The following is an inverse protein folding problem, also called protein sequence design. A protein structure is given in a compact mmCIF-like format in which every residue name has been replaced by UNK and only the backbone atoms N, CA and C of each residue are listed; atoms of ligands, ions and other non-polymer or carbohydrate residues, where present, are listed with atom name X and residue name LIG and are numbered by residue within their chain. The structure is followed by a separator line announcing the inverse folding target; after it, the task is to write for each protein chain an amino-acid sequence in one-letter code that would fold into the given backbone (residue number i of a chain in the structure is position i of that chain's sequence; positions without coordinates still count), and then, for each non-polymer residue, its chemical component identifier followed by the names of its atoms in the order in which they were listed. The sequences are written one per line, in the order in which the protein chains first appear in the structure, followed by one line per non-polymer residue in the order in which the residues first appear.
data_IF_433395151518
#
_entry.id   IF_433395151518
#
_cell.length_a   1.000
_cell.length_b   1.000
_cell.length_c   1.000
_cell.angle_alpha   90.00
_cell.angle_beta   90.00
_cell.angle_gamma   90.00
#
_symmetry.space_group_name_H-M   'P 1'
#
loop_
_entity.id
_entity.type
_entity.pdbx_description
1 polymer ?
#
# COMPACT_ATOMS: atom_id res chain seq x y z
N UNK A 1 -26.48 -79.79 -3.42
CA UNK A 1 -25.25 -79.75 -4.24
C UNK A 1 -24.48 -78.98 -5.09
N UNK A 2 -25.11 -78.42 -6.00
CA UNK A 2 -24.50 -76.76 -6.41
C UNK A 2 -24.13 -76.21 -5.84
N UNK A 3 -24.89 -75.69 -5.18
CA UNK A 3 -24.70 -74.58 -3.76
C UNK A 3 -22.96 -74.55 -2.87
N UNK A 4 -23.08 -76.10 -2.87
CA UNK A 4 -21.61 -76.13 -2.04
C UNK A 4 -20.44 -76.13 -2.75
N UNK A 5 -20.79 -76.69 -4.15
CA UNK A 5 -19.21 -76.75 -5.02
C UNK A 5 -19.19 -74.91 -5.63
N UNK A 6 -20.21 -74.22 -5.29
CA UNK A 6 -20.17 -73.11 -5.60
C UNK A 6 -19.17 -72.27 -4.26
N UNK A 7 -19.51 -72.65 -3.15
CA UNK A 7 -19.30 -71.96 -1.83
C UNK A 7 -18.13 -72.64 -1.88
N UNK A 8 -17.27 -73.73 -2.34
CA UNK A 8 -16.11 -74.34 -1.71
C UNK A 8 -14.88 -74.06 -2.96
N UNK A 9 -15.53 -73.49 -4.16
CA UNK A 9 -14.99 -72.65 -5.66
C UNK A 9 -14.53 -70.92 -4.82
N UNK A 10 -15.89 -70.56 -4.23
CA UNK A 10 -15.29 -69.45 -3.90
C UNK A 10 -14.49 -69.12 -2.73
N UNK A 11 -14.27 -70.19 -1.60
CA UNK A 11 -14.03 -70.03 -0.77
C UNK A 11 -11.96 -69.94 -1.44
N UNK A 12 -11.95 -70.90 -2.37
CA UNK A 12 -10.48 -71.58 -3.03
C UNK A 12 -10.23 -70.44 -3.96
N UNK A 13 -10.97 -69.57 -4.20
CA UNK A 13 -10.80 -68.16 -5.15
C UNK A 13 -9.94 -67.16 -4.13
N UNK A 14 -10.80 -66.87 -2.77
CA UNK A 14 -10.78 -66.18 -1.82
C UNK A 14 -9.31 -66.73 -1.15
N UNK A 15 -9.21 -67.95 -0.72
CA UNK A 15 -7.89 -68.14 -0.33
C UNK A 15 -6.86 -68.14 -1.17
N UNK A 16 -6.81 -68.57 -2.10
CA UNK A 16 -5.56 -67.69 -3.63
C UNK A 16 -5.48 -66.70 -3.53
N UNK A 17 -6.75 -65.97 -3.52
CA UNK A 17 -6.03 -64.12 -3.42
C UNK A 17 -5.90 -63.56 -2.45
N UNK A 18 -5.59 -63.97 -1.12
CA UNK A 18 -5.31 -63.84 0.54
C UNK A 18 -4.01 -64.33 0.92
N UNK A 19 -3.40 -65.42 -0.15
CA UNK A 19 -1.77 -65.80 -0.18
C UNK A 19 -0.73 -65.25 -1.04
N UNK A 20 -1.95 -64.06 -2.29
CA UNK A 20 -0.83 -63.16 -3.13
C UNK A 20 -0.80 -62.13 -2.67
N UNK A 21 -1.54 -61.03 -2.00
CA UNK A 21 -1.43 -59.76 -1.34
C UNK A 21 -1.57 -59.77 -0.13
N UNK A 22 -0.16 -59.63 0.37
CA UNK A 22 0.08 -60.03 1.73
C UNK A 22 0.76 -58.69 2.89
N UNK A 23 1.43 -57.72 1.66
CA UNK A 23 1.60 -56.42 2.21
C UNK A 23 0.55 -55.28 1.96
N UNK A 24 0.39 -54.40 2.53
CA UNK A 24 0.18 -52.94 2.22
C UNK A 24 0.74 -52.05 1.70
N UNK A 25 0.36 -51.16 0.67
CA UNK A 25 1.23 -49.93 0.31
C UNK A 25 1.80 -49.25 1.46
N UNK A 26 3.28 -48.57 1.37
CA UNK A 26 3.73 -47.53 1.97
C UNK A 26 4.30 -46.44 0.92
N UNK A 27 4.22 -45.45 1.80
CA UNK A 27 3.95 -44.08 1.47
C UNK A 27 4.69 -43.30 2.20
N UNK A 28 5.00 -42.02 2.33
CA UNK A 28 5.69 -41.22 3.39
C UNK A 28 4.08 -40.59 4.36
N UNK A 29 4.86 -40.36 5.16
CA UNK A 29 4.47 -39.86 6.45
C UNK A 29 3.65 -38.29 6.45
N UNK A 30 4.21 -37.95 5.32
CA UNK A 30 4.16 -36.49 5.06
C UNK A 30 4.71 -35.83 3.81
N UNK A 31 3.85 -35.01 3.31
CA UNK A 31 4.17 -34.42 2.26
C UNK A 31 4.30 -32.95 2.26
N UNK A 32 5.26 -31.99 1.80
CA UNK A 32 4.72 -31.08 1.72
C UNK A 32 4.82 -30.19 0.10
N UNK A 33 4.03 -29.30 -0.36
CA UNK A 33 4.22 -29.04 -1.83
C UNK A 33 3.75 -27.64 -1.61
N UNK A 34 4.23 -27.20 -3.31
CA UNK A 34 3.56 -26.42 -3.52
C UNK A 34 3.24 -26.57 -4.89
N UNK A 35 2.32 -25.02 -5.43
CA UNK A 35 1.21 -25.34 -6.92
C UNK A 35 1.73 -23.53 -6.87
N UNK A 36 1.89 -23.55 -8.43
CA UNK A 36 1.20 -22.19 -8.45
C UNK A 36 -0.38 -21.78 -9.33
N UNK A 37 -0.15 -20.71 -8.83
CA UNK A 37 -1.94 -20.45 -9.39
C UNK A 37 -1.67 -19.89 -11.16
N UNK A 38 -3.12 -20.58 -11.08
CA UNK A 38 -2.86 -20.37 -12.86
C UNK A 38 -2.15 -22.07 -13.15
N UNK A 39 -1.86 -22.43 -12.16
CA UNK A 39 -1.52 -24.42 -12.95
C UNK A 39 -2.36 -25.44 -12.52
N UNK A 40 -2.25 -26.89 -12.92
CA UNK A 40 -2.70 -27.75 -11.89
C UNK A 40 -1.81 -28.71 -11.58
N UNK A 41 -0.68 -28.35 -11.58
CA UNK A 41 0.23 -29.50 -11.30
C UNK A 41 1.19 -29.02 -9.84
N UNK A 42 0.88 -29.94 -9.36
CA UNK A 42 1.72 -29.53 -7.32
C UNK A 42 2.88 -30.37 -7.36
N UNK A 43 4.36 -29.54 -7.13
CA UNK A 43 5.15 -30.22 -6.74
C UNK A 43 5.44 -30.64 -5.47
N UNK A 44 5.46 -32.12 -5.22
CA UNK A 44 5.82 -32.53 -4.00
C UNK A 44 7.38 -32.30 -4.14
N UNK A 45 7.63 -32.93 -2.17
CA UNK A 45 9.01 -32.77 -1.95
C UNK A 45 8.31 -33.77 -0.89
N UNK A 46 8.65 -34.98 -0.34
CA UNK A 46 9.44 -36.05 -1.45
C UNK A 46 8.14 -35.86 -2.56
N UNK A 47 8.35 -36.74 -3.68
CA UNK A 47 7.56 -36.77 -4.68
C UNK A 47 6.84 -37.80 -4.17
N UNK A 48 5.59 -38.08 -5.08
CA UNK A 48 4.03 -39.11 -4.64
C UNK A 48 4.31 -40.31 -4.95
N UNK A 49 5.29 -41.30 -4.17
CA UNK A 49 5.39 -42.52 -4.81
C UNK A 49 4.81 -43.62 -3.28
N UNK A 50 4.40 -44.49 -3.90
CA UNK A 50 4.00 -46.22 -2.95
C UNK A 50 4.38 -46.94 -3.42
N UNK A 51 5.08 -47.87 -2.29
CA UNK A 51 5.73 -49.18 -2.41
C UNK A 51 5.13 -49.92 -1.83
N UNK A 52 4.72 -51.34 -2.37
CA UNK A 52 4.79 -52.19 -2.17
C UNK A 52 5.53 -53.29 -1.77
N UNK A 53 5.38 -54.37 -0.88
CA UNK A 53 6.76 -55.38 -0.76
C UNK A 53 6.22 -56.51 -1.31
N UNK A 54 5.16 -56.84 -2.27
CA UNK A 54 4.46 -57.25 -2.85
C UNK A 54 5.18 -57.28 -4.62
N UNK A 55 5.54 -56.18 -4.66
CA UNK A 55 5.93 -55.90 -5.91
C UNK A 55 7.33 -56.80 -6.14
N UNK A 56 6.90 -57.29 -8.28
CA UNK A 56 6.38 -56.87 -8.82
C UNK A 56 4.90 -57.59 -9.02
N UNK A 57 4.71 -58.77 -8.13
CA UNK A 57 3.75 -59.50 -8.28
C UNK A 57 2.20 -58.69 -8.86
N UNK A 58 1.37 -59.16 -10.19
CA UNK A 58 0.62 -58.19 -10.86
C UNK A 58 -0.49 -58.20 -9.72
N UNK A 59 -0.72 -56.94 -9.94
CA UNK A 59 -2.30 -56.72 -8.98
C UNK A 59 -1.81 -56.43 -7.26
N UNK A 60 -1.17 -57.46 -6.75
CA UNK A 60 -1.08 -57.25 -5.51
C UNK A 60 0.17 -56.25 -4.91
N UNK A 61 1.01 -56.44 -5.56
CA UNK A 61 2.15 -55.40 -5.60
C UNK A 61 1.66 -54.05 -6.70
N UNK A 62 0.69 -53.78 -7.30
CA UNK A 62 0.91 -52.66 -7.97
C UNK A 62 -0.28 -51.27 -7.44
N UNK A 63 0.35 -50.20 -7.45
CA UNK A 63 -0.92 -49.23 -6.89
C UNK A 63 -1.62 -48.95 -8.01
N UNK A 64 -2.86 -48.93 -7.40
CA UNK A 64 -4.04 -48.27 -8.18
C UNK A 64 -4.89 -47.42 -8.07
N UNK A 65 -4.53 -46.65 -6.94
CA UNK A 65 -5.53 -45.58 -6.61
C UNK A 65 -4.06 -44.61 -5.16
N UNK A 66 -4.33 -43.41 -5.50
CA UNK A 66 -4.68 -42.24 -4.32
C UNK A 66 -5.72 -41.87 -3.87
N UNK A 67 -5.86 -41.81 -2.59
CA UNK A 67 -7.65 -41.39 -2.15
C UNK A 67 -7.17 -40.48 -1.34
N UNK A 68 -7.77 -38.87 -1.40
CA UNK A 68 -7.63 -38.20 -0.92
C UNK A 68 -8.38 -37.44 -0.20
N UNK A 69 -8.93 -37.48 1.35
CA UNK A 69 -9.59 -37.56 2.50
C UNK A 69 -9.40 -35.89 3.03
N UNK A 70 -10.65 -35.37 3.08
CA UNK A 70 -10.81 -34.10 3.84
C UNK A 70 -11.99 -33.22 2.88
N UNK A 71 -12.40 -32.35 3.22
CA UNK A 71 -13.37 -31.36 3.18
C UNK A 71 -13.25 -30.92 2.37
N UNK A 72 -13.43 -30.77 0.92
CA UNK A 72 -12.75 -29.31 -0.16
C UNK A 72 -11.98 -29.41 -0.46
N UNK A 73 -10.97 -30.28 -0.51
CA UNK A 73 -9.53 -29.84 -0.84
C UNK A 73 -9.75 -29.76 -2.99
N UNK A 74 -9.54 -29.22 -3.24
CA UNK A 74 -9.59 -29.18 -4.77
C UNK A 74 -8.65 -29.52 -5.53
N UNK A 75 -8.00 -30.81 -5.32
CA UNK A 75 -7.04 -31.85 -5.95
C UNK A 75 -7.56 -32.68 -6.15
N UNK A 76 -6.81 -33.71 -6.52
CA UNK A 76 -7.12 -34.83 -7.47
C UNK A 76 -5.58 -35.76 -7.26
N UNK A 77 -5.16 -37.06 -7.18
CA UNK A 77 -3.89 -37.66 -7.21
C UNK A 77 -4.39 -38.45 -8.35
N UNK A 78 -3.55 -38.54 -9.52
CA UNK A 78 -3.61 -40.15 -10.47
C UNK A 78 -2.43 -40.51 -10.30
N UNK A 79 -2.52 -41.82 -10.49
CA UNK A 79 -1.18 -43.08 -10.65
C UNK A 79 -1.03 -42.80 -12.29
N UNK A 80 0.43 -42.51 -12.07
CA UNK A 80 1.42 -42.02 -13.44
C UNK A 80 1.86 -43.70 -13.80
N UNK A 81 2.38 -44.16 -12.68
CA UNK A 81 2.60 -45.81 -13.33
C UNK A 81 2.72 -46.66 -12.19
N UNK A 82 1.70 -47.70 -11.86
CA UNK A 82 1.25 -48.69 -10.91
C UNK A 82 2.23 -49.42 -10.43
N UNK A 83 2.89 -50.16 -11.32
CA UNK A 83 4.28 -51.01 -11.54
C UNK A 83 5.31 -50.22 -10.18
N UNK A 84 5.68 -48.89 -10.81
CA UNK A 84 6.71 -48.38 -9.89
C UNK A 84 6.19 -47.56 -8.69
N UNK A 85 4.89 -47.52 -8.92
CA UNK A 85 3.85 -47.17 -7.78
C UNK A 85 4.04 -45.24 -7.55
N UNK A 86 4.28 -44.60 -9.08
CA UNK A 86 4.50 -43.08 -8.80
C UNK A 86 3.25 -42.52 -9.19
N UNK A 87 2.90 -41.60 -8.82
CA UNK A 87 2.13 -40.99 -8.27
C UNK A 87 2.26 -38.78 -8.93
N UNK A 88 0.85 -38.30 -9.05
CA UNK A 88 1.17 -37.05 -9.09
C UNK A 88 -0.05 -36.38 -8.70
N UNK A 89 0.31 -35.16 -8.09
CA UNK A 89 -1.02 -34.49 -7.63
C UNK A 89 -1.18 -33.43 -8.27
N UNK A 90 -2.25 -33.00 -8.61
CA UNK A 90 -3.12 -31.91 -9.88
C UNK A 90 -4.18 -31.25 -8.86
N UNK A 91 -4.61 -30.19 -9.35
CA UNK A 91 -5.69 -29.33 -8.87
C UNK A 91 -6.67 -29.47 -9.81
N UNK A 92 -7.95 -30.09 -9.66
CA UNK A 92 -9.01 -30.02 -9.98
C UNK A 92 -9.92 -28.79 -10.98
N UNK A 93 -9.36 -27.75 -10.42
CA UNK A 93 -9.79 -26.54 -11.06
C UNK A 93 -8.33 -25.60 -10.95
N UNK A 94 -8.27 -24.02 -11.66
CA UNK A 94 -7.71 -23.56 -11.19
C UNK A 94 -7.53 -22.75 -9.07
N UNK A 95 -6.19 -22.80 -8.43
CA UNK A 95 -6.20 -22.76 -7.56
C UNK A 95 -5.83 -21.01 -7.70
N UNK A 96 -6.56 -20.58 -6.50
CA UNK A 96 -6.37 -18.89 -6.08
C UNK A 96 -6.08 -18.81 -5.30
N UNK A 97 -4.86 -17.94 -5.03
CA UNK A 97 -3.88 -17.61 -3.29
C UNK A 97 -4.54 -16.34 -3.09
N UNK A 98 -5.40 -15.38 -3.97
CA UNK A 98 -6.30 -14.62 -2.80
C UNK A 98 -7.55 -14.96 -2.38
N UNK A 99 -7.69 -16.15 -2.72
CA UNK A 99 -9.43 -17.00 -1.65
C UNK A 99 -8.33 -17.55 -1.07
N UNK A 100 -6.91 -18.54 -1.00
CA UNK A 100 -6.81 -19.53 0.13
C UNK A 100 -4.98 -20.03 -0.57
N UNK A 101 -4.30 -19.37 0.38
CA UNK A 101 -2.70 -19.48 0.30
C UNK A 101 -2.48 -21.10 0.80
N UNK A 102 -3.34 -21.74 1.44
CA UNK A 102 -2.99 -22.84 2.25
C UNK A 102 -3.62 -24.03 2.12
N UNK A 103 -3.46 -25.50 1.61
CA UNK A 103 -4.08 -26.41 2.05
C UNK A 103 -3.80 -27.61 2.71
N UNK A 104 -4.60 -28.10 3.32
CA UNK A 104 -4.37 -29.37 4.39
C UNK A 104 -5.03 -30.80 4.46
N UNK A 105 -4.91 -31.81 3.54
CA UNK A 105 -5.67 -32.74 3.77
C UNK A 105 -4.65 -34.30 3.63
N UNK A 106 -5.60 -35.20 3.56
CA UNK A 106 -4.71 -36.41 4.02
C UNK A 106 -5.00 -37.01 2.85
N UNK A 107 -3.63 -38.15 2.48
CA UNK A 107 -4.09 -38.85 1.77
C UNK A 107 -3.48 -40.23 1.60
N UNK A 108 -4.00 -41.38 1.18
CA UNK A 108 -4.17 -42.77 1.25
C UNK A 108 -3.90 -43.50 0.06
N UNK A 109 -2.65 -44.69 -0.29
CA UNK A 109 -2.47 -45.19 -1.14
C UNK A 109 -3.38 -46.60 -1.15
N UNK A 110 -3.72 -47.30 -2.26
CA UNK A 110 -4.43 -48.21 -2.29
C UNK A 110 -3.56 -48.84 -3.12
N UNK A 111 -2.94 -50.72 -3.11
CA UNK A 111 -3.04 -51.63 -3.98
C UNK A 111 -4.12 -52.03 -4.83
N UNK A 112 -3.74 -52.61 -5.78
CA UNK A 112 -4.58 -53.25 -7.04
C UNK A 112 -5.10 -54.97 -6.52
N UNK A 113 -5.40 -55.43 -5.25
CA UNK A 113 -5.59 -56.05 -4.88
C UNK A 113 -5.35 -57.66 -5.16
N UNK A 114 -5.78 -58.87 -5.83
CA UNK A 114 -5.46 -60.00 -6.30
C UNK A 114 -6.56 -60.46 -7.34
N UNK A 115 -6.82 -59.20 -8.03
CA UNK A 115 -7.51 -59.57 -9.34
C UNK A 115 -7.66 -58.48 -10.20
N UNK A 116 -8.27 -58.03 -11.01
CA UNK A 116 -8.57 -57.18 -12.13
C UNK A 116 -9.71 -56.22 -11.97
N UNK A 117 -10.38 -56.83 -11.08
CA UNK A 117 -11.51 -55.92 -10.14
C UNK A 117 -11.49 -55.18 -8.88
N UNK A 118 -9.83 -55.78 -8.39
CA UNK A 118 -9.62 -54.28 -7.07
C UNK A 118 -10.14 -54.80 -6.16
N UNK A 119 -10.98 -56.29 -6.35
CA UNK A 119 -11.60 -56.34 -4.60
C UNK A 119 -10.15 -57.49 -3.37
N UNK A 120 -10.31 -56.72 -2.58
CA UNK A 120 -9.30 -56.56 -1.25
C UNK A 120 -8.34 -56.33 -1.46
N UNK A 121 -8.42 -55.15 -2.45
CA UNK A 121 -7.12 -53.91 -2.12
C UNK A 121 -6.78 -54.01 -1.07
N UNK A 122 -5.72 -53.30 -0.60
CA UNK A 122 -5.45 -52.87 0.81
C UNK A 122 -4.88 -51.88 0.77
N UNK A 123 -4.86 -50.71 1.98
CA UNK A 123 -4.56 -49.46 2.32
C UNK A 123 -3.50 -49.25 2.82
N UNK A 124 -2.47 -48.22 2.77
CA UNK A 124 -1.59 -47.83 3.07
C UNK A 124 -1.89 -46.93 4.37
N UNK A 125 -1.10 -46.81 5.25
CA UNK A 125 -1.66 -45.52 6.13
C UNK A 125 -1.57 -44.07 5.70
N UNK A 126 -2.42 -43.29 6.31
CA UNK A 126 -2.74 -41.80 6.20
C UNK A 126 -1.59 -41.09 6.12
N UNK A 127 -1.42 -40.17 4.89
CA UNK A 127 -0.14 -38.90 5.31
C UNK A 127 -1.01 -38.00 4.73
N UNK A 128 -0.38 -36.94 5.72
CA UNK A 128 -0.93 -35.28 5.72
C UNK A 128 0.07 -34.97 4.65
N UNK A 129 -0.82 -34.21 3.77
CA UNK A 129 0.09 -32.84 2.86
C UNK A 129 -0.39 -31.66 2.88
N UNK A 130 0.68 -30.78 3.61
CA UNK A 130 0.54 -29.82 3.43
C UNK A 130 0.98 -28.71 1.63
N UNK A 131 -0.23 -28.00 1.43
CA UNK A 131 -0.02 -27.39 -0.41
C UNK A 131 0.32 -25.76 0.43
N UNK A 132 0.96 -24.97 0.05
CA UNK A 132 1.17 -23.93 -0.09
C UNK A 132 1.45 -23.04 -2.04
N UNK A 133 -0.07 -22.39 -2.14
CA UNK A 133 -0.35 -21.13 -3.43
C UNK A 133 0.98 -20.42 -3.61
N UNK A 134 1.71 -20.53 -4.69
CA UNK A 134 2.61 -19.63 -5.09
C UNK A 134 2.02 -18.71 -5.58
N UNK A 135 1.73 -17.61 -5.37
CA UNK A 135 1.61 -16.17 -5.85
C UNK A 135 1.50 -15.97 -7.81
N UNK A 136 1.37 -15.26 -8.52
CA UNK A 136 1.18 -14.77 -9.90
C UNK A 136 0.51 -13.18 -9.69
N UNK A 137 1.74 -12.39 -10.18
CA UNK A 137 0.98 -11.05 -10.46
C UNK A 137 -0.03 -10.83 -11.01
N UNK A 138 -1.17 -10.54 -10.56
CA UNK A 138 -2.48 -10.59 -11.46
C UNK A 138 -3.06 -9.37 -10.90
N UNK A 139 -3.22 -8.81 -10.05
CA UNK A 139 -3.92 -7.58 -10.06
C UNK A 139 -2.65 -6.35 -9.96
N UNK A 140 -3.35 -4.96 -10.20
CA UNK A 140 -2.22 -3.87 -10.17
C UNK A 140 -2.15 -2.72 -9.28
N UNK A 141 -1.48 -2.03 -9.10
CA UNK A 141 -1.88 -0.98 -7.96
C UNK A 141 -2.77 -0.01 -7.83
N UNK A 142 -3.75 -0.09 -7.17
CA UNK A 142 -4.95 1.26 -7.29
C UNK A 142 -5.08 2.16 -6.31
N UNK A 143 -4.97 3.20 -6.82
CA UNK A 143 -5.00 4.48 -6.17
C UNK A 143 -6.62 4.46 -4.85
N UNK A 144 -6.15 4.30 -3.44
CA UNK A 144 -7.55 4.79 -2.59
C UNK A 144 -8.24 5.87 -3.02
N UNK A 145 -8.00 6.71 -3.66
CA UNK A 145 -8.55 8.46 -4.12
C UNK A 145 -8.64 8.47 -5.47
N UNK A 146 -9.54 8.61 -6.51
CA UNK A 146 -9.43 8.72 -7.62
C UNK A 146 -8.98 10.30 -8.51
N UNK A 147 -8.89 11.12 -7.17
CA UNK A 147 -7.75 12.25 -7.47
C UNK A 147 -7.59 12.54 -5.71
N UNK A 148 -6.16 13.80 -6.31
CA UNK A 148 -5.81 13.97 -4.76
C UNK A 148 -5.10 16.07 -4.84
N UNK A 149 -5.83 16.03 -3.71
CA UNK A 149 -5.87 18.15 -3.58
C UNK A 149 -5.33 18.47 -2.58
N UNK A 150 -4.60 19.62 -2.79
CA UNK A 150 -3.83 20.05 -1.93
C UNK A 150 -3.75 21.46 -2.17
N UNK A 151 -3.50 22.56 -1.07
CA UNK A 151 -2.81 23.82 -1.40
C UNK A 151 -2.25 24.15 -0.41
N UNK A 152 -0.91 24.97 -1.43
CA UNK A 152 0.11 25.32 -0.61
C UNK A 152 0.36 26.93 -0.45
N UNK A 153 1.08 27.25 0.16
CA UNK A 153 1.44 28.75 0.27
C UNK A 153 2.55 29.14 -1.08
N UNK A 154 2.35 29.92 -1.71
CA UNK A 154 3.69 30.62 -2.20
C UNK A 154 4.96 30.77 -1.32
N UNK A 155 6.07 31.08 -2.22
CA UNK A 155 7.53 30.90 -1.99
C UNK A 155 8.07 29.98 -0.97
N UNK A 156 7.46 29.05 -0.14
CA UNK A 156 8.15 27.93 0.66
C UNK A 156 8.32 26.69 -0.34
N UNK A 157 9.22 25.79 0.86
CA UNK A 157 9.51 24.52 0.68
C UNK A 157 8.96 23.33 1.36
N UNK A 158 7.97 22.90 0.61
CA UNK A 158 7.18 21.74 1.55
C UNK A 158 7.89 20.81 1.31
N UNK A 159 8.63 19.73 2.55
CA UNK A 159 9.34 18.57 2.65
C UNK A 159 8.11 17.38 2.41
N UNK A 160 6.97 17.83 2.58
CA UNK A 160 5.67 16.91 2.24
C UNK A 160 4.23 18.37 2.47
N UNK A 161 3.74 17.51 0.65
CA UNK A 161 2.86 18.60 0.32
C UNK A 161 1.49 17.73 0.84
N UNK A 162 1.71 16.48 0.42
CA UNK A 162 0.09 15.83 0.89
C UNK A 162 1.24 14.10 0.18
N UNK A 163 0.28 13.41 0.52
CA UNK A 163 1.07 11.89 0.50
C UNK A 163 -0.03 11.04 -0.49
N UNK A 164 -0.11 10.67 -1.56
CA UNK A 164 -1.00 9.50 -2.25
C UNK A 164 -0.74 8.20 -2.01
N UNK A 165 -1.41 7.49 -1.96
CA UNK A 165 -1.30 6.18 -1.61
C UNK A 165 -2.53 5.11 -2.68
N UNK A 166 -2.02 4.07 -2.88
CA UNK A 166 -2.05 2.68 -3.58
C UNK A 166 -2.06 1.75 -2.89
N UNK A 167 -3.21 0.52 -2.86
CA UNK A 167 -2.92 -0.77 -2.91
C UNK A 167 -3.48 -1.89 -3.77
N UNK A 168 -2.55 -2.63 -3.82
CA UNK A 168 -2.55 -3.94 -4.44
C UNK A 168 -3.28 -5.31 -4.19
N UNK A 169 -3.87 -6.14 -4.45
CA UNK A 169 -5.46 -7.10 -4.43
C UNK A 169 -4.30 -8.98 -3.97
N UNK A 170 -2.65 -8.70 -4.83
CA UNK A 170 -2.40 -9.49 -5.08
C UNK A 170 -1.95 -10.67 -3.81
N UNK A 171 -1.78 -11.69 -3.36
CA UNK A 171 -1.66 -12.68 -2.09
C UNK A 171 -0.77 -12.03 -1.46
N UNK A 172 0.79 -12.48 -2.02
CA UNK A 172 1.95 -12.06 -1.19
C UNK A 172 2.70 -10.86 -0.77
N UNK A 173 3.18 -10.88 -0.13
CA UNK A 173 3.89 -9.62 0.08
C UNK A 173 4.55 -9.20 -1.29
N UNK A 174 5.27 -9.84 -1.78
CA UNK A 174 6.10 -9.73 -3.39
C UNK A 174 5.30 -8.43 -4.12
N UNK A 175 4.21 -9.41 -4.41
CA UNK A 175 3.16 -8.54 -5.28
C UNK A 175 2.35 -7.66 -4.91
N UNK A 176 1.81 -8.05 -3.44
CA UNK A 176 0.83 -6.90 -3.05
C UNK A 176 1.59 -5.86 -2.36
N UNK A 177 2.58 -5.26 -2.30
CA UNK A 177 3.48 -3.97 -1.95
C UNK A 177 3.90 -3.12 -2.58
N UNK A 178 3.28 -1.87 -2.41
CA UNK A 178 3.43 -0.43 -3.39
C UNK A 178 5.24 -0.13 -3.08
N UNK A 179 6.17 -0.63 -3.41
CA UNK A 179 7.33 -0.47 -4.10
C UNK A 179 8.01 0.96 -4.73
N UNK A 180 6.86 1.79 -4.99
CA UNK A 180 7.53 3.38 -6.11
C UNK A 180 6.49 3.63 -6.43
N UNK A 181 6.72 5.04 -6.48
CA UNK A 181 5.58 5.94 -7.42
C UNK A 181 6.85 7.22 -8.14
N UNK A 182 5.79 7.32 -9.27
CA UNK A 182 6.63 8.02 -10.00
C UNK A 182 5.29 9.16 -10.37
N UNK A 183 5.96 10.82 -10.71
CA UNK A 183 4.94 11.88 -11.23
C UNK A 183 5.35 11.43 -12.74
N UNK A 184 4.50 11.45 -13.53
CA UNK A 184 4.66 10.65 -15.04
C UNK A 184 4.49 12.09 -16.03
N UNK A 185 3.90 13.60 -15.46
CA UNK A 185 3.87 14.72 -15.78
C UNK A 185 5.66 15.38 -16.23
N UNK A 186 5.95 15.65 -17.41
CA UNK A 186 7.18 16.39 -17.39
C UNK A 186 7.10 17.80 -17.04
N UNK A 187 8.78 17.71 -17.17
CA UNK A 187 8.88 19.39 -16.46
C UNK A 187 8.01 19.88 -15.14
N UNK A 188 7.76 19.34 -14.38
CA UNK A 188 6.79 19.89 -12.89
C UNK A 188 8.18 20.23 -12.07
N UNK A 189 7.77 21.38 -11.05
CA UNK A 189 8.81 22.17 -10.02
C UNK A 189 8.39 20.64 -8.89
N UNK A 190 7.67 19.37 -9.21
CA UNK A 190 7.31 18.53 -8.29
C UNK A 190 8.18 16.71 -7.99
N UNK A 191 8.82 16.23 -6.82
CA UNK A 191 9.01 15.41 -6.93
C UNK A 191 8.28 14.50 -6.03
N UNK A 192 8.50 13.14 -5.74
CA UNK A 192 7.46 12.45 -5.81
C UNK A 192 8.66 11.17 -4.54
N UNK A 193 8.62 10.54 -3.26
CA UNK A 193 9.14 9.70 -3.10
C UNK A 193 8.63 8.27 -2.89
N UNK A 194 9.43 6.95 -2.33
CA UNK A 194 8.58 6.07 -2.80
C UNK A 194 7.88 5.65 -1.99
N UNK A 195 7.57 6.42 -0.78
CA UNK A 195 6.62 6.20 0.30
C UNK A 195 5.12 7.05 -0.30
N UNK A 196 5.16 7.51 -1.43
CA UNK A 196 3.63 8.83 -2.06
C UNK A 196 4.07 9.83 -1.56
N UNK A 197 5.10 10.63 -0.83
CA UNK A 197 5.31 11.98 -0.51
C UNK A 197 5.41 12.78 -1.52
N UNK A 198 4.52 13.64 -1.87
CA UNK A 198 5.26 14.79 -3.23
C UNK A 198 5.78 16.04 -2.44
N UNK A 199 6.58 16.89 -2.55
CA UNK A 199 6.86 17.48 -2.62
C UNK A 199 7.24 18.80 -3.61
N UNK A 200 7.68 19.88 -3.36
CA UNK A 200 8.29 20.85 -4.33
C UNK A 200 9.56 21.01 -4.13
N UNK A 201 10.55 20.72 -5.26
CA UNK A 201 11.49 21.32 -5.75
C UNK A 201 11.92 22.90 -6.09
N UNK A 202 11.16 23.46 -5.85
CA UNK A 202 11.71 24.96 -5.91
C UNK A 202 10.30 25.58 -5.23
N UNK A 203 10.79 26.58 -5.31
CA UNK A 203 9.36 28.04 -4.62
C UNK A 203 8.83 28.02 -5.38
N UNK A 204 6.90 27.85 -5.04
CA UNK A 204 6.10 28.28 -5.96
C UNK A 204 6.31 30.10 -5.97
N UNK A 205 5.11 30.08 -6.97
CA UNK A 205 4.90 31.66 -7.23
C UNK A 205 3.32 31.68 -7.98
N UNK A 206 2.38 32.66 -7.06
CA UNK A 206 1.33 32.74 -7.11
C UNK A 206 1.08 33.40 -8.36
N UNK A 207 1.73 34.37 -8.90
CA UNK A 207 1.76 35.37 -10.17
C UNK A 207 2.11 34.57 -11.52
N UNK A 208 3.10 33.32 -10.85
CA UNK A 208 3.70 32.49 -12.56
C UNK A 208 2.52 31.45 -12.60
N UNK A 209 2.12 30.80 -11.51
CA UNK A 209 0.76 29.60 -12.13
C UNK A 209 0.40 29.52 -10.68
N UNK A 210 -1.03 29.64 -10.61
CA UNK A 210 -1.74 29.39 -9.49
C UNK A 210 -2.59 27.64 -9.22
N UNK A 211 -2.43 27.40 -10.33
CA UNK A 211 -2.57 25.92 -11.01
C UNK A 211 -1.92 24.70 -10.81
N UNK A 212 -1.42 23.72 -10.31
CA UNK A 212 -0.83 22.55 -10.58
C UNK A 212 -1.13 20.97 -11.10
N UNK A 213 -1.64 20.72 -12.21
CA UNK A 213 -2.29 19.51 -12.25
C UNK A 213 -0.83 18.48 -12.67
N UNK A 214 -0.59 17.47 -11.94
CA UNK A 214 0.30 16.22 -12.01
C UNK A 214 0.08 15.29 -11.56
N UNK A 215 0.47 14.03 -12.57
CA UNK A 215 -0.01 12.85 -13.20
C UNK A 215 0.88 11.73 -12.86
N UNK A 216 0.10 10.88 -11.27
CA UNK A 216 1.44 10.09 -10.53
C UNK A 216 0.83 8.52 -10.67
N UNK A 217 1.53 7.69 -10.98
CA UNK A 217 1.40 6.32 -11.19
C UNK A 217 1.97 5.51 -9.81
N UNK A 218 1.91 4.49 -9.72
CA UNK A 218 1.89 3.56 -8.31
C UNK A 218 2.78 2.34 -9.24
N UNK A 219 3.54 1.99 -8.46
CA UNK A 219 4.07 0.56 -9.48
C UNK A 219 4.06 -0.60 -7.59
N UNK A 220 4.29 -2.01 -8.25
CA UNK A 220 4.23 -3.03 -7.19
C UNK A 220 5.67 -3.03 -6.82
N UNK A 221 5.78 -3.84 -5.93
CA UNK A 221 7.57 -4.49 -6.01
C UNK A 221 7.44 -5.81 -6.83
N UNK A 222 6.58 -6.14 -7.62
CA UNK A 222 6.50 -7.24 -8.55
C UNK A 222 6.79 -6.61 -10.16
N UNK A 223 7.31 -4.82 -9.92
CA UNK A 223 7.11 -4.24 -10.61
C UNK A 223 6.11 -3.95 -12.18
N UNK A 224 4.95 -4.27 -11.57
CA UNK A 224 3.86 -3.82 -12.51
C UNK A 224 3.34 -2.44 -11.91
N UNK A 225 3.00 -1.74 -12.92
CA UNK A 225 2.44 -0.70 -12.68
C UNK A 225 0.64 -0.17 -12.93
N UNK A 226 0.33 0.58 -12.32
CA UNK A 226 -0.70 1.32 -11.60
C UNK A 226 -1.41 1.13 -12.97
N UNK A 227 -2.57 0.60 -13.44
CA UNK A 227 -3.31 0.77 -14.87
C UNK A 227 -3.64 2.51 -15.20
N UNK A 228 -3.97 2.90 -14.20
CA UNK A 228 -4.32 4.44 -14.59
C UNK A 228 -3.48 5.18 -13.74
N UNK A 229 -2.95 6.25 -14.00
CA UNK A 229 -2.11 7.33 -13.34
C UNK A 229 -3.32 8.13 -12.50
N UNK A 230 -3.12 8.48 -11.19
CA UNK A 230 -3.96 9.61 -10.66
C UNK A 230 -3.43 10.61 -10.75
N UNK A 231 -4.30 11.82 -11.05
CA UNK A 231 -4.75 13.08 -10.79
C UNK A 231 -4.27 13.66 -9.50
N UNK A 232 -3.24 14.94 -9.24
CA UNK A 232 -3.28 15.42 -8.29
C UNK A 232 -3.08 16.99 -8.48
N UNK A 233 -3.76 17.73 -7.98
CA UNK A 233 -4.27 19.27 -7.75
C UNK A 233 -3.55 19.65 -6.70
N UNK A 234 -2.41 20.86 -6.93
CA UNK A 234 -2.19 21.56 -6.07
C UNK A 234 -2.52 23.13 -6.48
N UNK A 235 -3.22 23.76 -5.38
CA UNK A 235 -2.85 25.00 -5.67
C UNK A 235 -2.45 25.95 -5.02
N UNK A 236 -1.80 26.89 -5.32
CA UNK A 236 -1.06 27.58 -4.90
C UNK A 236 -1.94 28.58 -3.93
N UNK A 237 -1.96 29.68 -3.17
CA UNK A 237 -1.69 30.23 -2.59
C UNK A 237 -1.15 31.54 -1.72
N UNK A 238 -1.76 32.81 -2.36
CA UNK A 238 -0.50 34.28 -2.23
C UNK A 238 -0.17 34.12 -1.28
N UNK A 239 0.95 35.14 -1.03
CA UNK A 239 1.68 35.23 0.46
C UNK A 239 1.02 37.17 0.63
N UNK A 240 -0.04 37.42 1.20
CA UNK A 240 -0.08 38.70 1.79
C UNK A 240 1.02 39.35 2.67
N UNK A 241 1.95 39.95 2.60
CA UNK A 241 2.73 41.24 2.97
C UNK A 241 1.80 42.00 3.05
N UNK A 242 1.78 42.63 4.83
CA UNK A 242 0.92 43.80 5.36
C UNK A 242 1.61 44.84 4.94
N UNK A 243 0.76 45.88 4.15
CA UNK A 243 1.50 47.05 3.40
C UNK A 243 1.05 47.86 3.99
N UNK A 244 1.82 48.60 4.93
CA UNK A 244 1.11 50.40 5.07
C UNK A 244 1.16 51.21 4.27
N UNK A 245 -0.19 51.45 3.52
CA UNK A 245 -0.39 52.50 2.53
C UNK A 245 -0.43 53.71 2.86
N UNK A 246 -0.40 55.23 2.30
CA UNK A 246 -0.59 56.34 3.04
C UNK A 246 0.63 56.71 3.80
N UNK A 247 1.91 56.24 4.26
CA UNK A 247 2.79 56.90 4.50
C UNK A 247 3.74 57.77 4.47
N UNK A 248 3.53 59.26 4.41
CA UNK A 248 4.08 60.55 3.83
C UNK A 248 5.22 60.52 4.88
N UNK A 249 6.36 60.38 3.85
CA UNK A 249 8.01 60.03 4.51
C UNK A 249 8.00 61.41 5.17
N UNK A 250 7.34 63.02 4.69
CA UNK A 250 7.57 64.22 5.24
C UNK A 250 6.77 64.43 5.39
N UNK A 251 6.21 65.19 6.65
CA UNK A 251 4.78 65.37 7.35
C UNK A 251 5.36 67.68 7.00
N UNK A 252 5.23 68.38 6.54
CA UNK A 252 5.58 69.48 6.86
C UNK A 252 4.81 70.55 8.40
N UNK A 253 5.35 71.10 8.84
CA UNK A 253 4.53 71.32 9.86
C UNK A 253 5.36 73.09 10.16
N UNK A 254 4.11 73.66 9.83
CA UNK A 254 3.97 75.87 10.37
C UNK A 254 3.87 76.05 11.17
N UNK A 255 4.75 76.47 12.14
CA UNK A 255 4.83 76.89 13.63
C UNK A 255 3.56 77.85 14.23
N UNK A 256 2.86 77.52 14.87
CA UNK A 256 1.61 78.23 15.09
C UNK A 256 0.38 77.62 15.05
N UNK A 257 0.38 76.49 13.67
CA UNK A 257 -0.84 75.54 13.25
C UNK A 257 -1.39 74.87 14.24
N UNK A 258 -0.93 74.72 15.38
CA UNK A 258 -1.74 73.64 16.64
C UNK A 258 -1.38 72.03 16.74
N UNK A 259 -2.12 71.38 16.43
CA UNK A 259 -1.38 69.61 16.65
C UNK A 259 -2.11 68.95 15.15
N UNK A 260 -0.94 68.27 14.33
CA UNK A 260 -1.27 68.22 12.92
C UNK A 260 -1.25 66.80 13.00
N UNK A 261 -1.93 65.45 12.56
CA UNK A 261 -2.30 64.22 12.29
C UNK A 261 -1.33 64.34 11.36
N UNK A 262 -0.21 63.38 11.87
CA UNK A 262 0.96 63.11 11.35
C UNK A 262 0.57 61.99 10.11
N UNK A 263 -0.72 61.27 10.13
CA UNK A 263 -0.89 60.03 9.31
C UNK A 263 -1.96 59.80 8.87
N UNK A 264 -2.85 60.23 8.23
CA UNK A 264 -4.70 60.74 8.25
C UNK A 264 -4.41 59.78 7.12
N UNK A 265 -4.10 59.49 6.41
CA UNK A 265 -4.54 58.01 5.32
C UNK A 265 -4.06 57.18 5.50
N UNK A 266 -3.21 56.65 6.16
CA UNK A 266 -2.48 55.61 7.10
C UNK A 266 -3.72 54.25 7.22
N UNK A 267 -3.90 53.30 6.16
CA UNK A 267 -4.38 52.32 6.27
C UNK A 267 -3.68 50.83 6.08
N UNK A 268 -4.07 49.65 6.92
CA UNK A 268 -3.42 48.20 7.19
C UNK A 268 -3.98 47.60 5.81
N UNK A 269 -3.71 47.71 4.46
CA UNK A 269 -3.98 46.56 3.07
C UNK A 269 -4.23 45.28 3.74
N UNK A 270 -4.86 44.18 4.21
CA UNK A 270 -4.74 42.80 4.20
C UNK A 270 -5.24 42.73 2.88
N UNK A 271 -4.85 41.57 2.13
CA UNK A 271 -5.35 41.26 0.64
C UNK A 271 -6.79 39.65 1.54
N UNK A 272 -8.36 40.08 1.51
CA UNK A 272 -8.91 39.41 1.51
C UNK A 272 -9.49 38.68 0.12
N UNK A 273 -9.83 37.64 0.25
CA UNK A 273 -10.38 37.31 -1.01
C UNK A 273 -12.13 37.95 -0.95
N UNK A 274 -12.57 37.87 -2.59
CA UNK A 274 -13.79 38.41 -2.36
C UNK A 274 -14.74 37.85 -2.12
N UNK A 275 -15.19 37.76 -0.80
CA UNK A 275 -16.21 36.95 -0.22
C UNK A 275 -16.37 37.23 0.98
N UNK A 276 -15.12 36.83 1.68
CA UNK A 276 -15.14 36.63 3.18
C UNK A 276 -13.98 37.25 4.28
N UNK A 277 -15.14 38.03 4.85
CA UNK A 277 -14.36 38.06 6.27
C UNK A 277 -13.63 39.54 6.54
N UNK A 278 -14.58 40.84 6.24
CA UNK A 278 -13.57 42.13 6.58
C UNK A 278 -12.60 41.67 7.82
N UNK A 279 -11.49 41.93 7.79
CA UNK A 279 -10.35 42.04 9.09
C UNK A 279 -10.52 43.83 9.37
N UNK A 280 -10.95 44.12 10.64
CA UNK A 280 -10.20 45.65 11.12
C UNK A 280 -9.41 45.42 11.83
N UNK A 281 -8.49 46.52 11.52
CA UNK A 281 -7.32 47.20 12.59
C UNK A 281 -7.75 48.35 12.98
N UNK A 282 -8.29 48.45 14.62
CA UNK A 282 -8.32 50.20 15.00
C UNK A 282 -7.24 50.87 14.80
N UNK A 283 -7.40 51.76 14.17
CA UNK A 283 -6.10 52.99 13.58
C UNK A 283 -5.81 53.25 15.00
N UNK A 284 -3.97 53.49 15.63
CA UNK A 284 -3.82 53.89 16.20
C UNK A 284 -3.52 55.71 16.30
N UNK A 285 -4.82 56.09 16.82
CA UNK A 285 -5.34 57.62 16.83
C UNK A 285 -4.14 58.52 17.94
N UNK A 286 -2.72 58.03 17.66
CA UNK A 286 -1.69 58.65 18.69
C UNK A 286 -1.84 60.41 18.50
N UNK A 287 -2.34 61.25 19.42
CA UNK A 287 -2.34 62.68 19.56
C UNK A 287 -0.67 63.05 20.36
N UNK A 288 -0.03 63.20 19.62
CA UNK A 288 1.26 63.48 20.33
C UNK A 288 1.54 65.06 20.12
N UNK A 289 1.38 65.50 21.53
CA UNK A 289 1.04 66.74 22.01
C UNK A 289 2.66 67.51 22.05
N UNK A 290 3.26 68.23 22.03
CA UNK A 290 4.02 68.89 22.29
C UNK A 290 3.89 70.00 23.41
N UNK A 291 4.69 69.99 24.66
CA UNK A 291 4.43 70.84 25.93
C UNK A 291 5.44 72.27 24.93
N UNK A 292 5.08 73.51 24.86
CA UNK A 292 5.62 73.97 24.74
C UNK A 292 7.46 74.51 25.27
N UNK A 293 8.19 73.92 24.86
CA UNK A 293 9.47 74.68 25.27
C UNK A 293 10.00 75.99 24.40
N UNK A 294 10.35 76.77 25.90
CA UNK A 294 11.25 78.06 25.60
C UNK A 294 11.80 78.61 24.22
N UNK A 295 11.82 79.86 23.74
CA UNK A 295 12.63 79.66 22.28
C UNK A 295 13.81 80.01 22.75
N UNK A 296 14.61 79.24 21.36
CA UNK A 296 15.86 79.00 20.91
C UNK A 296 16.58 77.87 21.26
N UNK A 297 15.89 76.44 21.27
CA UNK A 297 16.62 75.16 20.48
C UNK A 297 15.81 74.78 19.35
N UNK A 298 17.19 74.31 18.13
CA UNK A 298 17.14 73.56 17.18
C UNK A 298 15.87 72.78 17.62
N UNK A 299 15.05 72.39 16.72
CA UNK A 299 14.65 71.45 16.70
C UNK A 299 14.80 69.83 15.85
N UNK A 300 15.24 69.19 16.50
CA UNK A 300 15.88 67.65 16.31
C UNK A 300 14.58 67.11 15.60
N UNK A 301 15.15 66.28 14.34
CA UNK A 301 14.89 65.04 13.86
C UNK A 301 13.89 64.04 14.44
N UNK A 302 12.24 64.51 14.34
CA UNK A 302 11.75 62.94 15.04
C UNK A 302 11.96 62.21 14.31
N UNK A 303 13.21 61.19 14.36
CA UNK A 303 13.38 59.67 13.90
C UNK A 303 12.40 58.44 14.31
N UNK A 304 11.51 58.22 13.33
CA UNK A 304 10.51 56.94 13.94
C UNK A 304 11.19 55.48 13.25
N UNK A 305 12.49 55.29 14.63
CA UNK A 305 12.88 53.82 13.74
C UNK A 305 11.24 53.04 13.80
N UNK A 306 11.01 52.13 12.70
CA UNK A 306 10.43 50.63 12.98
C UNK A 306 11.38 49.51 13.24
N UNK A 307 11.78 49.03 13.83
CA UNK A 307 12.61 47.81 13.93
C UNK A 307 12.06 46.71 13.39
N UNK A 308 12.11 46.52 11.79
CA UNK A 308 12.14 45.35 11.19
C UNK A 308 12.87 44.00 11.65
N UNK A 309 13.29 43.37 12.76
CA UNK A 309 13.39 42.23 13.07
C UNK A 309 12.53 41.38 13.77
N UNK A 310 12.53 40.05 13.14
CA UNK A 310 12.33 38.64 13.62
C UNK A 310 11.98 38.51 15.07
N UNK A 311 10.81 37.35 15.11
CA UNK A 311 10.78 36.34 15.80
C UNK A 311 10.25 36.53 17.26
N UNK A 312 8.98 36.28 17.17
CA UNK A 312 8.91 35.30 18.90
C UNK A 312 8.21 36.54 20.10
N UNK A 313 6.72 36.13 20.26
CA UNK A 313 6.44 36.28 21.30
C UNK A 313 7.10 37.71 22.72
N UNK A 314 5.64 38.51 23.06
CA UNK A 314 5.74 39.04 24.40
C UNK A 314 6.79 40.24 24.46
N UNK A 315 6.25 41.62 23.89
CA UNK A 315 6.58 42.87 24.10
C UNK A 315 5.36 43.72 24.99
N UNK A 316 5.63 43.47 26.53
CA UNK A 316 5.00 44.85 26.89
C UNK A 316 6.35 46.03 26.73
N UNK A 317 5.47 47.14 26.18
CA UNK A 317 5.96 47.96 25.59
C UNK A 317 5.88 48.98 27.25
N UNK A 318 6.80 49.16 28.10
CA UNK A 318 7.03 50.45 29.20
C UNK A 318 7.56 51.71 28.25
N UNK A 319 7.32 52.70 27.86
CA UNK A 319 7.98 53.58 27.22
C UNK A 319 8.61 54.16 28.46
N UNK A 320 10.26 54.50 28.34
CA UNK A 320 11.43 55.10 29.24
C UNK A 320 11.45 56.74 28.54
N UNK A 321 11.39 57.86 28.77
CA UNK A 321 12.30 58.82 28.50
C UNK A 321 13.56 59.06 28.93
N UNK A 322 14.36 58.99 27.84
CA UNK A 322 15.75 59.19 28.21
C UNK A 322 16.22 60.93 27.35
N UNK A 323 16.23 61.78 27.76
CA UNK A 323 17.12 63.32 27.48
C UNK A 323 18.35 62.72 27.02
N UNK A 324 18.95 63.03 26.43
CA UNK A 324 20.44 63.74 26.27
C UNK A 324 21.07 64.55 27.77
#
# INVERSE_FOLDING_TARGET
MRSRIQAAEMAHLLLSVSTVNKHKPWIETSYHGVITENTDVVLLDPPLVALDKDAPIPYAGEICAFNIHGLEAPFEAVVLNGTSGEGQLRARGLVDCELQKEYTFIIQAHDCGSGPGGMEGKKSHKAVVHIQVNDVNEFAPVFREPQYRAAVTEGKIYDSILQVEATDQDCSPQYSQICNYQITTTNTPFAIDRNGNIRNTEKLSFDRQQHYEIQVTAWDCGQKRALQSVPVHIDVKPVCKPGWQGWNKRVDYEPGTGSKQLFPNMHLETCGEPGVGRCWCLSPARHFRREAGSPGQDASLLQVNTDTDRTNNHAHTHSHLGRI
#
